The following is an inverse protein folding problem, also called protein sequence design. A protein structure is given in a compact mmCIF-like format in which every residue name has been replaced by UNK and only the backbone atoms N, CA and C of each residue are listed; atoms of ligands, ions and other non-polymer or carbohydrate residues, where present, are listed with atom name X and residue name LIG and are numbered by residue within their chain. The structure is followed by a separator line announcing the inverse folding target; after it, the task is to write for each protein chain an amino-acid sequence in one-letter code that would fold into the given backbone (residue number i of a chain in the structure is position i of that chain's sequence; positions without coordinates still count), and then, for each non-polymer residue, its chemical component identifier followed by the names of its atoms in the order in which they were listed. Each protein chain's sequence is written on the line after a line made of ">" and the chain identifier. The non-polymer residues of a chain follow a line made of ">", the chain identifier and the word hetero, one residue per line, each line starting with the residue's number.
data_IF_442496663134
#
_entry.id   IF_442496663134
#
_cell.length_a   1.000
_cell.length_b   1.000
_cell.length_c   1.000
_cell.angle_alpha   90.00
_cell.angle_beta   90.00
_cell.angle_gamma   90.00
#
_symmetry.space_group_name_H-M   'P 1'
#
loop_
_entity.id
_entity.type
_entity.pdbx_description
1 polymer ?
#
# COMPACT_ATOMS: atom_id res chain seq x y z
N UNK A 1 -21.30 -14.86 25.33
CA UNK A 1 -21.08 -14.69 24.04
C UNK A 1 -20.04 -13.58 23.59
N UNK A 2 -18.64 -13.84 24.03
CA UNK A 2 -17.90 -12.62 23.80
C UNK A 2 -17.43 -12.92 22.39
N UNK A 3 -17.96 -11.34 21.56
CA UNK A 3 -17.36 -11.48 20.27
C UNK A 3 -16.17 -10.99 20.34
N UNK A 4 -15.10 -12.26 20.15
CA UNK A 4 -13.88 -11.49 19.93
C UNK A 4 -13.80 -11.22 18.04
N UNK A 5 -14.16 -10.01 18.01
CA UNK A 5 -13.87 -9.38 16.70
C UNK A 5 -12.43 -9.38 16.34
N UNK A 6 -11.74 -10.53 15.80
CA UNK A 6 -10.65 -10.94 15.15
C UNK A 6 -10.01 -9.10 14.65
N UNK A 7 -9.18 -8.55 16.03
CA UNK A 7 -8.60 -7.71 15.73
C UNK A 7 -7.63 -7.66 14.73
N UNK A 8 -8.24 -7.81 13.30
CA UNK A 8 -7.39 -8.02 12.14
C UNK A 8 -5.74 -6.43 12.11
N UNK A 9 -5.23 -6.58 13.11
CA UNK A 9 -4.28 -5.77 12.93
C UNK A 9 -3.85 -5.39 11.38
N UNK A 10 -4.28 -4.28 10.87
CA UNK A 10 -4.30 -3.57 9.54
C UNK A 10 -2.87 -3.05 9.70
N UNK A 11 -2.65 -2.87 8.09
CA UNK A 11 -1.50 -2.29 7.60
C UNK A 11 -1.32 -0.46 8.19
N UNK A 12 -0.25 -0.31 8.62
CA UNK A 12 -0.07 0.75 9.27
C UNK A 12 -1.22 2.16 8.82
N UNK A 13 -1.61 2.80 9.98
CA UNK A 13 -3.02 4.09 9.40
C UNK A 13 -2.08 4.98 8.97
N UNK A 14 -0.13 5.10 8.96
CA UNK A 14 0.44 5.89 8.09
C UNK A 14 0.05 6.03 6.83
N UNK A 15 0.31 4.92 6.05
CA UNK A 15 -0.65 4.70 4.50
C UNK A 15 -1.63 5.17 4.54
N UNK A 16 -2.34 5.49 5.33
CA UNK A 16 -4.15 5.88 5.24
C UNK A 16 -3.69 7.58 4.78
N UNK A 17 -3.28 8.28 4.90
CA UNK A 17 -2.54 9.57 4.28
C UNK A 17 -2.40 9.62 2.87
N UNK A 18 -1.97 8.32 2.47
CA UNK A 18 -1.73 8.96 1.19
C UNK A 18 -2.41 8.80 -0.21
N UNK A 19 -2.15 10.03 -0.62
CA UNK A 19 -3.12 10.14 -1.79
C UNK A 19 -2.79 9.14 -3.05
N UNK A 20 -3.44 8.05 -3.34
CA UNK A 20 -3.06 6.69 -4.37
C UNK A 20 -3.18 7.70 -5.76
N UNK A 21 -4.71 8.36 -5.66
CA UNK A 21 -4.85 8.80 -7.01
C UNK A 21 -4.23 10.34 -7.63
N UNK A 22 -3.48 10.99 -6.62
CA UNK A 22 -2.62 11.79 -7.00
C UNK A 22 -1.53 11.37 -7.48
N UNK A 23 -1.04 10.18 -6.90
CA UNK A 23 0.56 8.89 -6.96
C UNK A 23 0.17 8.62 -8.59
N UNK A 24 -0.95 7.91 -8.73
CA UNK A 24 -1.18 7.40 -9.63
C UNK A 24 -1.88 8.56 -11.15
N UNK A 25 -2.24 9.96 -11.27
CA UNK A 25 -2.36 10.91 -12.31
C UNK A 25 -0.84 11.26 -12.46
N UNK A 26 -0.06 11.31 -11.88
CA UNK A 26 1.00 11.85 -12.07
C UNK A 26 2.18 10.90 -12.66
N UNK A 27 2.47 10.83 -13.83
CA UNK A 27 3.59 9.98 -14.29
C UNK A 27 4.90 9.82 -14.15
N UNK A 28 5.25 10.77 -13.88
CA UNK A 28 6.70 10.75 -13.38
C UNK A 28 6.27 10.27 -11.56
N UNK A 29 5.95 10.58 -10.90
CA UNK A 29 5.49 10.62 -9.73
C UNK A 29 6.00 9.02 -9.61
N UNK A 30 4.65 8.13 -10.22
CA UNK A 30 3.92 7.08 -10.66
C UNK A 30 5.18 6.30 -11.22
N UNK A 31 5.95 6.35 -12.32
CA UNK A 31 6.95 5.97 -12.62
C UNK A 31 8.49 5.89 -11.79
N UNK A 32 8.67 6.43 -10.48
CA UNK A 32 9.61 6.50 -9.81
C UNK A 32 9.02 5.59 -8.76
N UNK A 33 7.77 5.53 -8.20
CA UNK A 33 6.83 4.30 -7.65
C UNK A 33 7.32 2.76 -8.08
N UNK A 34 7.13 2.95 -9.50
CA UNK A 34 7.37 1.79 -10.22
C UNK A 34 8.69 1.38 -10.33
N UNK A 35 9.55 2.25 -10.30
CA UNK A 35 11.03 2.15 -10.85
C UNK A 35 11.58 1.33 -9.66
N UNK A 36 11.26 1.97 -8.43
CA UNK A 36 11.56 1.04 -7.02
C UNK A 36 10.85 -0.31 -7.20
N UNK A 37 9.70 -0.46 -7.07
CA UNK A 37 8.95 -1.68 -7.04
C UNK A 37 9.77 -2.74 -7.81
N UNK A 38 10.29 -2.45 -8.81
CA UNK A 38 10.69 -3.05 -9.95
C UNK A 38 12.31 -3.52 -9.89
N UNK A 39 12.76 -2.68 -8.70
CA UNK A 39 14.53 -2.96 -8.85
C UNK A 39 15.13 -2.09 -9.66
N UNK A 40 14.42 -1.23 -10.43
CA UNK A 40 14.95 -0.37 -11.58
C UNK A 40 15.64 1.52 -10.95
N UNK A 41 15.14 1.51 -9.97
CA UNK A 41 15.61 2.67 -9.35
C UNK A 41 15.77 2.53 -7.80
N UNK A 42 15.82 3.64 -7.17
CA UNK A 42 15.92 3.77 -5.74
C UNK A 42 14.84 4.72 -5.09
N UNK A 43 14.49 3.36 -3.83
CA UNK A 43 12.78 3.95 -3.04
C UNK A 43 13.18 4.88 -2.36
N UNK A 44 13.04 6.45 -3.17
CA UNK A 44 13.50 7.75 -2.27
C UNK A 44 12.07 8.28 -1.88
N UNK A 45 10.69 8.05 -2.38
CA UNK A 45 9.66 8.17 -1.98
C UNK A 45 9.02 7.62 -1.34
N UNK A 46 8.45 8.61 -0.79
CA UNK A 46 7.23 8.44 0.60
C UNK A 46 6.82 7.20 0.80
N UNK A 47 6.98 5.96 1.51
CA UNK A 47 6.68 4.89 1.75
C UNK A 47 6.92 3.83 0.27
N UNK A 48 7.79 4.39 -0.30
CA UNK A 48 7.84 3.43 -1.73
C UNK A 48 8.48 2.17 -1.53
N UNK A 49 9.75 2.28 -0.23
CA UNK A 49 10.64 0.97 -0.04
C UNK A 49 9.48 -0.26 1.13
N UNK A 50 8.69 0.23 1.52
CA UNK A 50 7.60 -0.39 2.35
C UNK A 50 6.16 -1.23 1.40
N UNK A 51 6.06 -0.12 0.64
CA UNK A 51 5.18 -0.96 -0.27
C UNK A 51 5.76 -1.62 -1.29
N UNK A 52 7.05 -1.63 -1.78
CA UNK A 52 7.90 -2.81 -2.53
C UNK A 52 7.61 -4.15 -1.48
N UNK A 53 7.56 -4.25 -0.09
CA UNK A 53 7.86 -5.18 0.78
C UNK A 53 6.26 -5.89 0.79
N UNK A 54 5.47 -4.58 0.99
CA UNK A 54 4.00 -5.31 1.18
C UNK A 54 2.86 -6.14 -0.05
N UNK A 55 3.53 -5.02 -0.94
CA UNK A 55 2.61 -5.60 -2.31
C UNK A 55 2.50 -6.88 -2.80
N UNK A 56 3.34 -7.73 -2.71
CA UNK A 56 3.49 -8.92 -2.97
C UNK A 56 2.20 -9.91 -1.81
N UNK A 57 2.47 -9.22 -0.55
CA UNK A 57 1.27 -9.89 0.27
C UNK A 57 -0.18 -9.26 0.00
N UNK A 58 -0.54 -8.39 -0.17
CA UNK A 58 -1.43 -7.65 -0.71
C UNK A 58 -2.30 -8.18 -1.58
N UNK A 59 -1.06 -8.35 -3.03
CA UNK A 59 -1.80 -9.21 -3.58
C UNK A 59 -2.39 -10.28 -3.54
N UNK A 60 -1.37 -11.58 -3.11
CA UNK A 60 -1.49 -12.81 -2.64
C UNK A 60 -2.74 -13.03 -1.62
N UNK A 61 -3.09 -12.30 -1.14
CA UNK A 61 -4.09 -12.29 0.20
C UNK A 61 -4.98 -11.35 -0.04
N UNK A 62 -5.39 -10.76 -1.22
CA UNK A 62 -6.28 -10.22 -1.68
C UNK A 62 -7.18 -8.97 -0.54
N UNK A 63 -5.81 -7.78 0.08
CA UNK A 63 -5.84 -7.60 1.18
C UNK A 63 -6.58 -7.83 2.30
N UNK A 64 -6.20 -8.89 2.64
CA UNK A 64 -6.87 -9.40 3.92
C UNK A 64 -6.73 -8.38 5.17
N UNK A 65 -5.21 -8.09 5.52
CA UNK A 65 -4.66 -6.60 6.79
C UNK A 65 -5.09 -5.89 6.58
N UNK A 66 -5.88 -5.29 5.29
CA UNK A 66 -6.64 -4.05 4.90
C UNK A 66 -7.66 -3.12 5.54
N UNK A 67 -7.33 -1.63 5.94
CA UNK A 67 -7.72 -1.23 6.72
C UNK A 67 -9.58 -1.24 5.45
N UNK A 68 -10.66 -0.86 6.00
CA UNK A 68 -11.64 -0.07 4.86
C UNK A 68 -11.00 0.99 4.34
N UNK A 69 -10.00 1.71 4.20
CA UNK A 69 -9.49 2.65 4.01
C UNK A 69 -8.48 2.41 2.96
N UNK A 70 -7.70 2.01 3.09
CA UNK A 70 -6.72 1.01 2.30
C UNK A 70 -7.27 0.28 1.10
N UNK A 71 -8.26 -0.40 1.17
CA UNK A 71 -9.21 -1.06 0.37
C UNK A 71 -9.52 -0.51 -0.85
N UNK A 72 -9.73 0.94 -0.51
CA UNK A 72 -10.21 1.76 -1.95
C UNK A 72 -8.98 2.05 -2.59
N UNK A 73 -8.03 1.92 -2.03
CA UNK A 73 -6.99 1.90 -3.26
C UNK A 73 -6.15 0.60 -3.74
N UNK A 74 -6.61 -0.32 -3.01
CA UNK A 74 -6.01 -1.72 -3.76
C UNK A 74 -7.25 -2.11 -4.71
N UNK A 75 -7.36 -2.42 -6.08
CA UNK A 75 -8.22 -2.44 -7.15
C UNK A 75 -7.74 -3.53 -8.05
#
# INVERSE_FOLDING_TARGET
>A
MVLAVPYILCYDEKYDKIDADKIINDDKLFSAYLDCMLDRGPCTLEYSEDFKKLLPEVIATSCEKCSPVQRQNVR
#
